data_IF_202088237182
#
_entry.id   IF_202088237182
#
_cell.length_a   1.000
_cell.length_b   1.000
_cell.length_c   1.000
_cell.angle_alpha   90.00
_cell.angle_beta   90.00
_cell.angle_gamma   90.00
#
_symmetry.space_group_name_H-M   'P 1'
#
loop_
_entity.id
_entity.type
_entity.pdbx_description
1 polymer ?
#
# COMPACT_ATOMS: atom_id res chain seq x y z
N UNK A 1 -2.69 -2.26 -14.67
CA UNK A 1 -2.62 -3.10 -13.20
C UNK A 1 -3.41 -3.72 -12.61
N UNK A 2 -4.02 -4.87 -12.15
CA UNK A 2 -5.09 -5.36 -11.93
C UNK A 2 -6.23 -4.96 -11.06
N UNK A 3 -7.05 -5.10 -10.86
CA UNK A 3 -8.12 -4.29 -10.11
C UNK A 3 -7.63 -5.13 -9.12
N UNK A 4 -7.96 -4.12 -7.82
CA UNK A 4 -7.66 -4.54 -6.31
C UNK A 4 -8.27 -4.74 -5.72
N UNK A 5 -8.43 -6.49 -5.34
CA UNK A 5 -9.45 -6.87 -4.65
C UNK A 5 -9.93 -7.01 -3.31
N UNK A 6 -11.05 -6.75 -2.99
CA UNK A 6 -11.41 -6.93 -1.54
C UNK A 6 -10.34 -7.44 -0.30
N UNK A 7 -10.34 -7.04 0.25
CA UNK A 7 -8.87 -7.72 1.42
C UNK A 7 -9.91 -9.06 2.21
N UNK A 8 -11.12 -8.95 2.57
CA UNK A 8 -12.01 -10.38 3.21
C UNK A 8 -12.73 -11.37 1.74
N UNK A 9 -12.26 -11.17 0.32
CA UNK A 9 -12.21 -11.64 -0.65
C UNK A 9 -11.11 -12.41 -1.10
N UNK A 10 -10.38 -12.07 -1.13
CA UNK A 10 -9.07 -12.51 -1.37
C UNK A 10 -7.44 -11.25 -0.70
N UNK A 11 -7.06 -11.79 0.04
CA UNK A 11 -6.20 -11.44 1.03
C UNK A 11 -4.66 -11.30 0.35
N UNK A 12 -4.25 -12.75 -0.35
CA UNK A 12 -3.27 -12.72 -0.80
C UNK A 12 -3.20 -12.10 -2.46
N UNK A 13 -4.14 -12.31 -3.07
CA UNK A 13 -3.86 -11.23 -4.20
C UNK A 13 -4.07 -9.15 -3.84
N UNK A 14 -4.69 -9.22 -2.46
CA UNK A 14 -5.10 -7.84 -2.21
C UNK A 14 -3.89 -7.25 -1.97
N UNK A 15 -2.58 -8.40 -1.50
CA UNK A 15 -1.24 -7.75 -0.63
C UNK A 15 -0.43 -8.29 -2.18
N UNK A 16 -0.44 -9.07 -2.62
CA UNK A 16 0.04 -8.59 -4.53
C UNK A 16 0.02 -7.83 -5.24
N UNK A 17 -1.14 -7.12 -5.06
CA UNK A 17 -1.73 -5.93 -6.29
C UNK A 17 -1.02 -4.95 -5.29
N UNK A 18 -1.21 -4.58 -3.67
CA UNK A 18 -0.87 -3.47 -3.08
C UNK A 18 0.94 -3.29 -3.54
N UNK A 19 1.91 -4.77 -3.61
CA UNK A 19 2.70 -4.40 -4.11
C UNK A 19 3.41 -3.96 -5.17
N UNK A 20 2.63 -4.86 -5.72
CA UNK A 20 2.41 -4.04 -7.35
C UNK A 20 2.50 -2.83 -7.42
N UNK A 21 1.49 -2.07 -6.87
CA UNK A 21 0.83 -0.74 -6.73
C UNK A 21 2.14 0.40 -6.34
N UNK A 22 2.68 -0.28 -5.40
CA UNK A 22 4.17 0.18 -4.45
C UNK A 22 5.04 0.48 -5.29
N UNK A 23 5.43 -0.44 -6.56
CA UNK A 23 6.52 -0.25 -7.06
C UNK A 23 6.26 0.45 -7.97
N UNK A 24 4.81 0.29 -8.95
CA UNK A 24 4.80 1.20 -10.34
C UNK A 24 4.57 3.39 -9.66
N UNK A 25 4.10 3.12 -8.55
CA UNK A 25 3.86 4.56 -7.78
C UNK A 25 5.48 5.16 -7.70
N UNK A 26 5.90 4.03 -6.82
CA UNK A 26 8.08 4.65 -6.69
C UNK A 26 8.24 4.83 -8.11
N UNK A 27 7.71 4.68 -9.11
CA UNK A 27 8.84 4.57 -10.40
C UNK A 27 8.43 6.10 -11.26
N UNK A 28 7.02 6.32 -10.65
CA UNK A 28 6.38 7.46 -11.52
C UNK A 28 7.02 8.63 -10.92
N UNK A 29 7.71 8.51 -8.94
CA UNK A 29 7.89 9.48 -8.32
C UNK A 29 9.12 9.92 -8.98
N UNK A 30 10.21 8.98 -9.35
CA UNK A 30 11.53 9.32 -9.80
C UNK A 30 11.44 9.66 -11.27
N UNK A 31 10.22 9.53 -12.18
CA UNK A 31 10.15 9.77 -13.18
C UNK A 31 9.83 11.58 -12.52
N UNK A 32 9.19 12.12 -12.16
CA UNK A 32 8.58 13.15 -11.41
C UNK A 32 9.56 14.03 -11.23
N UNK A 33 10.96 13.18 -10.20
CA UNK A 33 11.90 13.98 -9.74
C UNK A 33 13.03 14.13 -10.44
N UNK A 34 12.88 13.51 -11.72
CA UNK A 34 14.08 13.84 -13.01
C UNK A 34 13.71 15.11 -13.73
N UNK A 35 12.33 14.94 -14.02
CA UNK A 35 11.17 16.08 -14.07
C UNK A 35 11.01 17.62 -13.50
N UNK A 36 11.54 17.28 -12.42
CA UNK A 36 11.72 18.70 -11.45
C UNK A 36 10.31 18.38 -10.75
N UNK A 37 9.28 18.04 -11.42
CA UNK A 37 7.92 18.22 -10.42
C UNK A 37 7.78 17.76 -9.23
N UNK A 38 8.12 18.35 -8.41
CA UNK A 38 8.56 17.99 -6.49
C UNK A 38 6.95 17.93 -6.28
N UNK A 39 6.03 18.40 -6.18
CA UNK A 39 4.62 18.22 -6.04
C UNK A 39 4.02 16.92 -6.38
N UNK A 40 4.31 16.54 -7.48
CA UNK A 40 3.66 15.22 -8.15
C UNK A 40 4.50 14.19 -7.88
N UNK A 41 5.87 14.32 -7.65
CA UNK A 41 6.70 13.36 -6.99
C UNK A 41 6.33 12.93 -5.48
N UNK A 42 6.27 14.15 -4.26
CA UNK A 42 5.51 13.88 -3.53
C UNK A 42 4.30 13.06 -2.79
N UNK A 43 3.45 13.54 -4.23
CA UNK A 43 2.20 12.28 -4.18
C UNK A 43 2.41 11.07 -5.01
N UNK A 44 3.13 10.91 -5.28
CA UNK A 44 3.47 9.24 -5.90
C UNK A 44 4.15 8.66 -4.71
N UNK A 45 5.15 9.54 -4.56
CA UNK A 45 5.92 8.79 -3.25
C UNK A 45 4.69 8.18 -2.18
N UNK A 46 3.98 9.48 -1.55
CA UNK A 46 3.17 8.79 -0.72
C UNK A 46 1.84 7.96 -1.23
N UNK A 47 1.63 7.36 -2.44
CA UNK A 47 0.60 7.03 -2.74
C UNK A 47 1.74 4.95 -2.40
N UNK A 48 2.69 5.55 -2.86
CA UNK A 48 3.10 3.95 -2.99
C UNK A 48 3.43 3.64 -1.52
N UNK A 49 3.53 4.46 -0.21
CA UNK A 49 4.19 4.01 0.62
C UNK A 49 2.55 3.54 1.36
N UNK A 50 1.78 4.40 1.18
CA UNK A 50 0.35 3.30 1.42
C UNK A 50 -0.36 2.37 1.26
N UNK A 51 0.67 2.02 -0.39
CA UNK A 51 0.11 0.87 -0.94
C UNK A 51 0.87 -0.33 -0.32
N UNK A 52 2.62 0.00 -0.10
CA UNK A 52 3.17 -0.82 0.54
C UNK A 52 2.54 -1.08 2.56
N UNK A 53 2.19 -0.13 2.99
CA UNK A 53 2.09 -0.01 4.27
C UNK A 53 0.41 -1.02 4.15
N UNK A 54 -0.27 -0.78 3.58
CA UNK A 54 -1.38 -2.05 3.14
C UNK A 54 -0.83 -3.60 2.85
N UNK A 55 0.25 -3.69 1.94
CA UNK A 55 0.97 -5.05 1.85
C UNK A 55 1.16 -5.62 3.37
N UNK A 56 2.03 -4.72 4.05
CA UNK A 56 2.82 -5.25 5.28
C UNK A 56 1.97 -5.43 6.28
N UNK A 57 0.84 -4.38 6.47
CA UNK A 57 -0.36 -5.10 7.43
C UNK A 57 -1.33 -6.28 6.80
N UNK A 58 -1.18 -6.82 6.07
CA UNK A 58 -1.77 -8.17 5.37
C UNK A 58 -0.88 -9.58 6.50
N UNK A 59 0.13 -9.26 6.36
CA UNK A 59 1.09 -9.84 7.36
C UNK A 59 1.04 -9.80 9.42
N UNK A 60 0.68 -8.65 9.67
CA UNK A 60 0.43 -8.11 10.51
C UNK A 60 -1.22 -8.27 11.16
N UNK A 61 -1.70 -8.62 10.27
CA UNK A 61 -3.79 -8.63 10.57
C UNK A 61 -3.86 -9.41 12.20
N UNK A 62 -3.55 -10.40 12.00
CA UNK A 62 -3.79 -11.30 13.54
C UNK A 62 -3.24 -10.72 14.60
N UNK A 63 -2.28 -9.99 14.14
CA UNK A 63 -1.71 -9.18 15.67
C UNK A 63 -2.20 -8.19 15.80
N UNK A 64 -2.57 -7.51 14.68
CA UNK A 64 -3.80 -6.44 14.96
C UNK A 64 -5.29 -6.53 15.37
N UNK A 65 -5.36 -7.61 15.02
CA UNK A 65 -6.95 -7.93 15.34
C UNK A 65 -7.52 -7.99 16.58
N UNK A 66 -6.12 -8.70 17.42
CA UNK A 66 -5.74 -9.55 19.36
C UNK A 66 -6.14 -8.34 19.60
N UNK A 67 -5.22 -7.10 19.19
CA UNK A 67 -5.28 -5.59 20.27
C UNK A 67 -6.27 -4.80 19.98
N UNK A 68 -6.86 -4.74 18.84
CA UNK A 68 -8.26 -3.95 18.77
C UNK A 68 -9.42 -5.08 19.52
N UNK A 69 -9.60 -6.09 19.94
CA UNK A 69 -10.65 -7.04 20.60
C UNK A 69 -10.09 -6.76 22.11
N UNK A 70 -8.88 -6.59 22.40
CA UNK A 70 -8.34 -6.17 23.84
C UNK A 70 -9.02 -4.89 24.50
N UNK A 71 -9.16 -4.53 23.35
CA UNK A 71 -9.29 -2.71 23.65
C UNK A 71 -11.10 -2.40 23.37
N UNK A 72 -12.08 -3.78 23.63
CA UNK A 72 -13.30 -2.90 23.57
C UNK A 72 -14.19 -3.81 24.56
N UNK A 73 -13.13 -4.57 25.90
CA UNK A 73 -14.16 -4.94 26.89
C UNK A 73 -13.89 -3.72 28.11
#
# INVERSE_FOLDING_TARGET
MQELPKPWFDIIGYKRTRIEEASFESKIAEEFLKEVLLRNAAGKAFQAWKALLGAMLVDKREVLLKNIRVKRN
#
